data_IF_410232870601
#
_entry.id   IF_410232870601
#
_cell.length_a   1.000
_cell.length_b   1.000
_cell.length_c   1.000
_cell.angle_alpha   90.00
_cell.angle_beta   90.00
_cell.angle_gamma   90.00
#
_symmetry.space_group_name_H-M   'P 1'
#
loop_
_entity.id
_entity.type
_entity.pdbx_description
1 polymer ?
#
# COMPACT_ATOMS: atom_id res chain seq x y z
N UNK A 1 1.07 -12.76 14.58
CA UNK A 1 0.16 -12.19 13.63
C UNK A 1 -1.39 -12.05 14.04
N UNK A 2 -1.56 -10.76 14.14
CA UNK A 2 -3.19 -10.40 14.55
C UNK A 2 -4.07 -10.24 12.78
N UNK A 3 -4.95 -10.54 12.91
CA UNK A 3 -6.07 -9.92 12.15
C UNK A 3 -6.03 -8.98 12.25
N UNK A 4 -6.08 -7.85 11.24
CA UNK A 4 -7.00 -6.46 10.72
C UNK A 4 -8.20 -6.47 9.86
N UNK A 5 -8.23 -5.03 9.61
CA UNK A 5 -9.14 -4.61 9.00
C UNK A 5 -8.96 -3.25 8.02
N UNK A 6 -8.88 -3.38 7.01
CA UNK A 6 -8.54 -2.12 6.25
C UNK A 6 -9.64 -1.22 5.87
N UNK A 7 -10.36 -0.49 7.08
CA UNK A 7 -11.45 0.06 7.08
C UNK A 7 -12.40 1.03 5.99
N UNK A 8 -10.96 1.51 5.09
CA UNK A 8 -11.71 1.84 3.42
C UNK A 8 -12.51 1.15 2.95
N UNK A 9 -13.09 0.18 3.14
CA UNK A 9 -13.29 -1.07 2.31
C UNK A 9 -15.62 -0.43 2.62
N UNK A 10 -15.79 -0.01 3.98
CA UNK A 10 -16.65 0.56 4.48
C UNK A 10 -16.98 2.03 4.69
N UNK A 11 -16.99 2.75 3.59
CA UNK A 11 -16.63 4.06 3.69
C UNK A 11 -17.89 4.64 4.46
N UNK A 12 -19.00 3.94 4.34
CA UNK A 12 -20.77 4.85 4.62
C UNK A 12 -21.15 4.16 6.52
N UNK A 13 -19.94 3.33 6.53
CA UNK A 13 -20.22 3.12 7.82
C UNK A 13 -19.64 4.24 9.19
N UNK A 14 -20.21 4.15 10.04
CA UNK A 14 -19.68 5.43 11.18
C UNK A 14 -18.33 4.70 12.05
N UNK A 15 -17.56 5.31 13.10
CA UNK A 15 -16.14 4.49 13.59
C UNK A 15 -17.28 3.71 14.68
N UNK A 16 -18.84 3.72 15.19
CA UNK A 16 -19.39 2.82 16.08
C UNK A 16 -19.57 1.37 15.35
N UNK A 17 -19.71 1.45 14.34
CA UNK A 17 -20.48 0.37 13.21
C UNK A 17 -18.79 -0.71 12.66
N UNK A 18 -17.88 0.47 12.64
CA UNK A 18 -16.76 -0.30 12.07
C UNK A 18 -16.13 -0.90 12.90
N UNK A 19 -15.93 -0.49 14.35
CA UNK A 19 -15.33 -0.95 15.49
C UNK A 19 -16.22 -2.74 15.91
N UNK A 20 -17.70 -2.63 15.86
CA UNK A 20 -18.18 -4.05 16.02
C UNK A 20 -18.22 -4.69 14.81
N UNK A 21 -17.88 -4.00 13.74
CA UNK A 21 -17.84 -5.52 12.66
C UNK A 21 -16.30 -5.95 12.70
N UNK A 22 -15.46 -5.23 13.23
CA UNK A 22 -14.30 -5.99 12.98
C UNK A 22 -13.92 -6.82 14.51
N UNK A 23 -14.94 -5.85 15.48
CA UNK A 23 -14.85 -7.25 16.69
C UNK A 23 -15.74 -8.38 16.17
N UNK A 24 -16.66 -8.40 15.44
CA UNK A 24 -17.26 -9.77 14.98
C UNK A 24 -16.57 -10.36 13.85
N UNK A 25 -15.65 -9.93 13.32
CA UNK A 25 -14.31 -10.31 12.48
C UNK A 25 -13.12 -11.00 13.32
N UNK A 26 -13.15 -10.49 14.82
CA UNK A 26 -11.65 -11.14 15.46
C UNK A 26 -10.71 -10.46 14.88
N UNK A 27 -11.02 -9.61 14.17
CA UNK A 27 -9.87 -8.56 14.27
C UNK A 27 -9.27 -7.78 15.67
N UNK A 28 -7.66 -7.49 15.71
CA UNK A 28 -7.46 -6.84 17.11
C UNK A 28 -6.49 -5.68 16.57
N UNK A 29 -6.53 -5.36 14.63
CA UNK A 29 -5.98 -3.83 14.53
C UNK A 29 -6.91 -3.50 13.30
N UNK A 30 -6.76 -2.01 13.13
CA UNK A 30 -7.38 -1.63 12.10
C UNK A 30 -6.25 -0.68 11.48
N UNK A 31 -6.70 -0.68 10.03
CA UNK A 31 -5.78 0.35 9.22
C UNK A 31 -6.78 1.76 8.45
N UNK A 32 -6.32 2.53 8.42
CA UNK A 32 -6.92 3.89 8.47
C UNK A 32 -6.53 4.86 7.43
N UNK A 33 -7.39 5.14 6.33
CA UNK A 33 -6.70 5.42 5.22
C UNK A 33 -6.82 7.23 5.45
N UNK A 34 -5.62 7.57 5.71
CA UNK A 34 -5.91 8.95 6.06
C UNK A 34 -5.26 10.41 4.66
N UNK A 35 -5.64 9.60 3.21
CA UNK A 35 -6.26 10.67 2.49
C UNK A 35 -7.33 11.50 2.51
N UNK A 36 -7.00 12.46 2.65
CA UNK A 36 -8.51 13.93 3.07
C UNK A 36 -9.07 13.42 1.28
N UNK A 37 -10.28 13.52 1.94
CA UNK A 37 -11.79 13.77 1.05
C UNK A 37 -12.34 12.23 0.89
N UNK A 38 -11.77 11.03 0.94
CA UNK A 38 -12.08 10.25 1.15
C UNK A 38 -13.75 9.61 1.23
N UNK A 39 -14.13 10.85 1.72
CA UNK A 39 -15.50 10.50 2.22
C UNK A 39 -16.04 9.35 3.35
N UNK A 40 -14.82 8.86 4.19
CA UNK A 40 -15.37 8.00 5.63
C UNK A 40 -15.79 8.43 6.46
N UNK A 41 -16.86 8.21 6.31
CA UNK A 41 -17.70 8.49 7.75
C UNK A 41 -17.00 8.48 9.40
N UNK A 42 -16.41 6.92 9.22
CA UNK A 42 -15.39 6.39 10.50
C UNK A 42 -14.12 7.24 10.92
N UNK A 43 -13.67 8.11 9.65
CA UNK A 43 -12.41 8.99 10.48
C UNK A 43 -12.39 9.96 8.96
N UNK A 44 -12.04 10.95 9.59
CA UNK A 44 -11.64 12.37 8.76
C UNK A 44 -10.06 12.97 9.20
N UNK A 45 -9.65 12.21 8.79
CA UNK A 45 -7.95 12.55 8.98
C UNK A 45 -7.57 14.37 9.44
N UNK A 46 -8.73 15.45 8.90
CA UNK A 46 -8.42 16.83 8.78
C UNK A 46 -8.53 16.80 10.08
N UNK A 47 -10.39 16.63 10.85
CA UNK A 47 -10.74 17.20 11.46
C UNK A 47 -9.87 16.52 13.22
N UNK A 48 -9.60 14.90 13.12
CA UNK A 48 -8.46 14.46 14.06
C UNK A 48 -7.33 15.62 14.21
N UNK A 49 -6.32 15.85 13.21
CA UNK A 49 -5.20 16.48 12.88
C UNK A 49 -5.49 17.55 13.68
N UNK A 50 -6.39 18.37 13.15
CA UNK A 50 -7.15 19.92 13.24
C UNK A 50 -7.34 19.93 15.54
N UNK A 51 -8.29 18.59 15.83
CA UNK A 51 -8.83 19.06 16.89
C UNK A 51 -8.30 18.31 17.45
N UNK A 52 -7.91 18.42 18.90
CA UNK A 52 -7.05 17.66 19.89
C UNK A 52 -8.33 16.72 20.91
N UNK A 53 -9.58 17.27 20.97
CA UNK A 53 -10.52 17.02 21.72
C UNK A 53 -11.11 15.26 20.39
N UNK A 54 -11.29 16.02 19.30
CA UNK A 54 -11.59 14.49 18.65
C UNK A 54 -10.85 13.59 18.41
N UNK A 55 -9.20 13.80 18.54
CA UNK A 55 -8.27 12.94 18.27
C UNK A 55 -8.81 12.13 19.65
N UNK A 56 -8.33 12.33 20.87
CA UNK A 56 -8.70 12.07 22.24
C UNK A 56 -9.95 11.17 22.12
N UNK A 57 -10.83 11.33 21.80
CA UNK A 57 -12.29 10.55 21.50
C UNK A 57 -12.15 9.61 20.27
N UNK A 58 -11.58 9.99 19.53
CA UNK A 58 -10.89 9.10 18.68
C UNK A 58 -10.45 7.83 19.26
N UNK A 59 -9.25 8.52 20.31
CA UNK A 59 -8.52 7.12 20.72
C UNK A 59 -8.55 6.20 21.70
N UNK A 60 -9.75 6.97 22.36
CA UNK A 60 -10.90 6.10 23.51
C UNK A 60 -11.84 5.28 22.98
N UNK A 61 -12.19 5.56 21.73
CA UNK A 61 -13.49 4.68 21.18
C UNK A 61 -12.52 3.18 20.69
N UNK A 62 -11.02 3.15 20.09
CA UNK A 62 -10.48 2.37 20.09
C UNK A 62 -9.92 1.79 21.24
N UNK A 63 -9.57 2.18 22.41
CA UNK A 63 -8.70 1.91 23.41
C UNK A 63 -9.50 1.42 24.26
N UNK A 64 -10.84 1.25 24.12
CA UNK A 64 -12.03 0.50 24.99
C UNK A 64 -12.37 -0.46 24.50
N UNK A 65 -12.20 -0.77 23.26
CA UNK A 65 -12.60 -2.09 22.48
C UNK A 65 -11.42 -2.51 21.89
N UNK A 66 -9.88 -2.86 22.51
CA UNK A 66 -8.61 -3.00 22.82
C UNK A 66 -8.56 -3.20 20.97
N UNK A 67 -8.80 -2.30 20.13
CA UNK A 67 -8.27 -1.97 19.27
C UNK A 67 -6.70 -1.09 18.92
N UNK A 68 -6.14 -1.84 18.12
CA UNK A 68 -4.80 -0.91 17.66
C UNK A 68 -4.73 -0.75 16.00
N UNK A 69 -3.99 0.81 16.05
CA UNK A 69 -3.73 1.39 14.83
C UNK A 69 -2.19 0.29 14.06
N UNK A 70 -3.01 -0.31 12.85
CA UNK A 70 -1.98 -1.29 12.55
C UNK A 70 -0.64 -0.20 11.63
N UNK A 71 -1.67 0.63 10.56
CA UNK A 71 -0.66 1.76 9.83
C UNK A 71 -1.91 2.46 9.51
N UNK A 72 -1.66 3.96 9.15
CA UNK A 72 -2.04 5.10 8.13
C UNK A 72 -1.58 4.75 6.64
N UNK A 73 -3.30 4.74 5.95
CA UNK A 73 -2.53 4.21 4.56
C UNK A 73 -2.60 6.07 3.81
N UNK A 74 -1.91 6.77 3.38
CA UNK A 74 -1.69 7.90 2.12
C UNK A 74 -1.23 6.90 0.34
N UNK A 75 -2.27 5.84 0.25
CA UNK A 75 -1.99 5.80 -1.15
C UNK A 75 -2.32 6.60 -2.35
N UNK A 76 -1.24 7.29 -2.54
CA UNK A 76 -2.09 7.76 -3.56
C UNK A 76 -0.83 7.86 -4.85
N UNK A 77 -0.42 8.91 -5.94
CA UNK A 77 0.77 9.00 -6.66
C UNK A 77 1.61 10.09 -6.30
N UNK A 78 2.49 10.52 -5.36
CA UNK A 78 2.99 10.85 -5.27
C UNK A 78 4.35 11.97 -5.82
N UNK A 79 4.08 11.01 -7.26
CA UNK A 79 5.01 11.33 -8.31
C UNK A 79 4.13 12.00 -9.17
N UNK A 80 2.52 12.02 -9.61
CA UNK A 80 2.50 12.46 -10.14
C UNK A 80 2.62 13.80 -11.31
N UNK A 81 2.91 13.21 -12.27
CA UNK A 81 3.17 14.46 -13.33
C UNK A 81 2.41 16.10 -13.72
N UNK A 82 0.97 15.43 -13.22
CA UNK A 82 0.40 16.72 -12.94
C UNK A 82 0.70 17.12 -11.43
N UNK A 83 1.30 18.68 -11.68
CA UNK A 83 1.09 19.53 -10.62
C UNK A 83 0.74 19.55 -9.14
N UNK A 84 -0.62 19.57 -9.91
CA UNK A 84 -1.52 20.01 -8.92
C UNK A 84 -2.26 18.64 -8.05
N UNK A 85 -1.99 17.59 -8.81
CA UNK A 85 -1.76 15.97 -8.19
C UNK A 85 -0.60 15.43 -7.30
N UNK A 86 0.65 16.77 -7.71
CA UNK A 86 1.98 16.15 -6.98
C UNK A 86 1.82 17.18 -5.45
N UNK A 87 1.32 18.05 -5.89
CA UNK A 87 1.23 19.16 -4.67
C UNK A 87 0.26 18.74 -3.47
N UNK A 88 -0.82 18.24 -3.82
CA UNK A 88 -2.07 17.57 -3.16
C UNK A 88 -1.51 16.47 -2.28
N UNK A 89 -0.79 15.41 -3.43
CA UNK A 89 -0.19 14.05 -2.59
C UNK A 89 1.21 14.22 -1.34
N UNK A 90 1.52 15.66 -1.81
CA UNK A 90 3.00 16.09 -0.50
C UNK A 90 1.98 16.76 0.40
N UNK A 91 0.93 17.13 0.33
CA UNK A 91 0.45 18.18 1.37
C UNK A 91 -0.44 16.73 2.39
N UNK A 92 -0.90 15.29 1.96
CA UNK A 92 -1.52 14.56 2.14
C UNK A 92 -0.80 13.87 3.08
N UNK A 93 0.48 13.49 2.79
CA UNK A 93 2.26 13.54 3.07
C UNK A 93 2.50 13.69 4.60
N UNK A 94 2.24 15.36 4.51
CA UNK A 94 2.63 16.08 5.68
C UNK A 94 1.71 15.81 6.69
N UNK A 95 0.49 15.64 6.08
CA UNK A 95 -1.02 15.40 7.05
C UNK A 95 -0.90 14.32 8.09
N UNK A 96 -0.47 13.18 6.87
CA UNK A 96 0.11 11.71 7.30
C UNK A 96 0.77 11.27 8.48
N UNK A 97 1.76 11.90 8.33
CA UNK A 97 2.68 12.47 9.74
C UNK A 97 2.63 13.23 10.69
N UNK A 98 2.24 14.02 10.72
CA UNK A 98 1.41 14.78 11.81
C UNK A 98 0.06 14.21 12.53
N UNK A 99 -0.47 13.08 11.90
CA UNK A 99 -1.53 12.66 12.54
C UNK A 99 -1.03 11.15 13.08
N UNK A 100 0.51 10.26 12.28
CA UNK A 100 0.92 9.45 12.73
C UNK A 100 1.15 9.70 14.25
N UNK A 101 2.45 10.91 14.58
CA UNK A 101 2.71 11.55 16.03
C UNK A 101 1.29 11.33 17.11
N UNK A 102 0.29 11.94 16.06
CA UNK A 102 -0.72 12.40 17.40
C UNK A 102 -1.29 11.16 17.84
N UNK A 103 -1.66 9.94 16.93
CA UNK A 103 -1.97 8.34 17.12
C UNK A 103 -0.84 7.39 17.67
N UNK A 104 0.40 7.83 17.64
CA UNK A 104 1.31 7.34 18.16
C UNK A 104 1.27 5.66 16.89
N UNK A 105 1.51 6.02 15.80
CA UNK A 105 1.24 4.97 14.82
C UNK A 105 3.27 4.90 14.06
N UNK A 106 3.63 4.23 14.00
CA UNK A 106 5.13 4.31 13.21
C UNK A 106 4.77 4.15 12.20
N UNK A 107 3.63 3.32 11.19
CA UNK A 107 4.23 2.87 9.90
C UNK A 107 2.75 3.66 9.32
N UNK A 108 3.65 3.73 7.65
CA UNK A 108 2.61 4.69 7.34
C UNK A 108 2.84 3.89 5.91
N UNK A 109 1.93 3.52 5.26
CA UNK A 109 1.54 2.85 4.07
C UNK A 109 1.48 3.46 2.99
N UNK A 110 1.87 3.41 1.73
CA UNK A 110 1.37 4.13 0.37
C UNK A 110 1.80 3.49 -0.74
N UNK A 111 1.53 4.24 -2.14
CA UNK A 111 2.52 3.46 -3.20
C UNK A 111 3.44 4.11 -3.86
N UNK A 112 4.77 3.75 -3.92
CA UNK A 112 5.73 3.92 -4.73
C UNK A 112 5.63 5.45 -5.52
N UNK A 113 4.89 5.96 -6.19
CA UNK A 113 4.49 6.45 -7.12
C UNK A 113 5.02 6.14 -8.92
N UNK A 114 4.44 7.09 -9.55
CA UNK A 114 4.52 6.79 -10.86
C UNK A 114 4.70 8.13 -12.19
N UNK A 115 6.08 8.56 -12.06
CA UNK A 115 5.93 9.99 -12.87
C UNK A 115 5.62 9.45 -14.30
N UNK A 116 5.77 10.86 -15.12
CA UNK A 116 5.85 10.91 -17.08
C UNK A 116 7.28 10.33 -17.04
N UNK A 117 7.26 10.24 -18.82
CA UNK A 117 8.69 9.72 -18.78
C UNK A 117 9.48 11.05 -18.90
N UNK A 118 9.38 12.18 -18.83
CA UNK A 118 10.36 13.18 -18.90
C UNK A 118 9.63 14.38 -18.16
N UNK A 119 9.98 15.60 -17.75
CA UNK A 119 9.58 16.77 -16.92
C UNK A 119 8.26 17.60 -17.63
N UNK A 120 8.29 17.44 -19.06
CA UNK A 120 7.04 17.81 -19.38
C UNK A 120 5.54 17.24 -19.44
N UNK A 121 5.61 16.09 -19.12
CA UNK A 121 4.69 15.09 -19.74
C UNK A 121 3.31 15.12 -18.29
N UNK A 122 2.53 15.30 -18.28
CA UNK A 122 1.47 15.30 -17.47
C UNK A 122 0.49 13.98 -17.71
N UNK A 123 0.72 12.71 -18.28
CA UNK A 123 0.32 11.70 -17.35
C UNK A 123 1.13 10.98 -17.19
N UNK A 124 1.09 9.47 -16.32
CA UNK A 124 2.03 8.75 -16.02
C UNK A 124 2.62 7.60 -16.94
N UNK A 125 3.54 7.69 -16.79
CA UNK A 125 4.30 6.84 -17.78
C UNK A 125 4.86 5.22 -17.05
N UNK A 126 4.34 3.94 -16.79
CA UNK A 126 4.34 3.24 -16.37
C UNK A 126 5.37 2.61 -17.14
N UNK A 127 6.88 2.11 -17.07
CA UNK A 127 8.28 1.61 -18.16
C UNK A 127 8.18 -0.28 -17.69
N UNK A 128 7.73 -1.11 -18.38
CA UNK A 128 7.82 -2.47 -17.73
C UNK A 128 8.80 -3.22 -19.03
N UNK A 129 9.58 -2.52 -19.56
CA UNK A 129 10.45 -3.20 -20.70
C UNK A 129 11.74 -2.21 -21.13
N UNK A 130 12.89 -2.78 -21.67
CA UNK A 130 13.71 -2.18 -21.92
C UNK A 130 13.85 -1.98 -23.59
N UNK A 131 12.82 -1.86 -24.18
CA UNK A 131 12.74 -1.66 -25.92
C UNK A 131 11.34 -0.91 -26.18
N UNK A 132 11.42 0.39 -27.03
CA UNK A 132 12.60 1.10 -27.54
C UNK A 132 13.45 1.31 -26.33
N UNK A 133 14.53 1.55 -27.06
CA UNK A 133 15.92 2.04 -26.01
C UNK A 133 15.46 3.43 -24.82
N UNK A 134 14.87 4.51 -25.25
CA UNK A 134 14.15 5.63 -24.57
C UNK A 134 13.88 4.90 -23.34
N UNK A 135 13.12 3.97 -22.78
CA UNK A 135 12.77 3.34 -22.26
C UNK A 135 13.14 3.39 -20.87
N UNK A 136 14.53 2.98 -21.05
CA UNK A 136 16.15 3.27 -20.13
C UNK A 136 16.14 3.84 -19.72
N UNK A 137 16.37 5.38 -20.86
CA UNK A 137 16.60 6.88 -20.17
C UNK A 137 15.37 7.48 -19.55
N UNK A 138 14.62 6.72 -19.84
CA UNK A 138 12.59 7.51 -18.87
C UNK A 138 12.92 6.78 -17.49
N UNK A 139 13.16 5.49 -17.79
CA UNK A 139 13.55 4.71 -16.38
C UNK A 139 14.26 5.09 -15.30
N UNK A 140 15.43 5.86 -15.92
CA UNK A 140 16.62 6.51 -15.45
C UNK A 140 16.24 7.71 -14.50
N UNK A 141 15.61 8.17 -15.48
CA UNK A 141 15.33 9.64 -14.81
C UNK A 141 14.33 9.68 -13.77
N UNK A 142 13.42 8.92 -14.32
CA UNK A 142 11.88 8.43 -13.39
C UNK A 142 12.47 8.12 -12.00
N UNK A 143 13.79 6.99 -11.76
CA UNK A 143 14.41 6.50 -10.62
C UNK A 143 15.10 7.98 -9.57
N UNK A 144 16.12 8.27 -10.66
CA UNK A 144 17.26 9.50 -10.52
C UNK A 144 16.73 10.36 -9.55
N UNK A 145 15.73 10.95 -10.47
CA UNK A 145 15.52 12.58 -10.89
C UNK A 145 14.17 12.85 -9.66
N UNK A 146 12.92 11.41 -9.55
CA UNK A 146 11.86 11.66 -9.30
C UNK A 146 11.59 10.74 -7.90
N UNK A 147 11.79 9.58 -8.35
CA UNK A 147 11.25 8.68 -7.28
C UNK A 147 12.09 8.47 -5.88
N UNK A 148 13.82 8.71 -6.66
CA UNK A 148 14.80 8.32 -4.77
C UNK A 148 14.83 9.81 -4.14
N UNK A 149 14.40 11.12 -4.92
CA UNK A 149 14.17 12.44 -3.89
C UNK A 149 13.27 12.74 -3.67
N UNK A 150 11.79 12.14 -4.05
CA UNK A 150 10.82 12.07 -2.87
C UNK A 150 10.36 11.23 -1.88
N UNK A 151 11.18 10.16 -1.73
CA UNK A 151 11.60 8.77 -0.67
C UNK A 151 12.13 9.51 0.13
N UNK A 152 13.25 10.08 -0.23
CA UNK A 152 14.65 10.47 0.60
C UNK A 152 13.77 11.86 1.28
N UNK A 153 12.93 12.85 0.80
CA UNK A 153 12.34 13.65 1.69
C UNK A 153 11.22 13.07 2.35
N UNK A 154 10.57 12.07 1.95
CA UNK A 154 9.48 11.43 2.72
C UNK A 154 10.20 10.84 3.95
N UNK A 155 10.94 10.08 3.83
CA UNK A 155 12.05 9.31 4.88
C UNK A 155 12.03 10.13 5.96
N UNK A 156 12.92 11.61 5.75
CA UNK A 156 13.89 12.55 6.62
C UNK A 156 12.46 12.80 7.14
N UNK A 157 11.39 13.61 6.89
CA UNK A 157 10.02 14.26 7.29
C UNK A 157 9.40 13.02 7.98
N UNK A 158 9.46 11.95 7.78
CA UNK A 158 8.44 11.19 8.60
C UNK A 158 9.56 10.80 9.69
N UNK A 159 10.43 11.01 9.83
CA UNK A 159 11.57 10.60 11.13
C UNK A 159 11.05 11.95 11.64
N UNK A 160 11.07 12.60 11.63
CA UNK A 160 10.50 13.99 12.97
C UNK A 160 9.41 13.76 13.43
N UNK A 161 8.58 13.44 12.90
CA UNK A 161 7.21 12.58 13.50
C UNK A 161 6.94 11.11 14.35
N UNK A 162 8.15 10.32 14.49
CA UNK A 162 7.97 9.22 14.78
C UNK A 162 7.80 8.27 14.06
N UNK A 163 7.28 8.57 12.41
CA UNK A 163 7.22 7.44 11.94
C UNK A 163 8.81 6.73 11.46
N UNK A 164 8.96 5.71 11.65
CA UNK A 164 10.00 4.75 11.17
C UNK A 164 10.18 3.66 10.38
N UNK A 165 8.68 3.31 9.91
CA UNK A 165 8.30 2.32 8.87
C UNK A 165 7.43 2.90 7.76
N UNK A 166 7.90 3.39 6.38
CA UNK A 166 7.22 3.72 5.41
C UNK A 166 7.20 2.10 4.52
N UNK A 167 5.71 1.84 4.67
CA UNK A 167 5.27 0.61 3.71
C UNK A 167 5.46 0.74 2.46
N UNK A 168 5.97 0.47 1.45
CA UNK A 168 5.51 0.57 -0.02
C UNK A 168 4.78 -0.52 -0.13
N UNK A 169 3.59 -0.94 -0.87
CA UNK A 169 3.21 -1.18 -1.62
C UNK A 169 3.20 -1.18 -3.02
N UNK A 170 3.65 -2.78 -3.16
CA UNK A 170 4.48 -3.56 -4.37
C UNK A 170 3.39 -3.39 -5.26
N UNK A 171 2.60 -2.41 -6.68
CA UNK A 171 1.71 -2.35 -7.34
C UNK A 171 1.97 -2.15 -8.57
N UNK A 172 1.73 -3.16 -9.82
CA UNK A 172 1.99 -2.76 -11.10
C UNK A 172 1.24 -1.31 -11.13
N UNK A 173 2.03 -0.21 -12.14
CA UNK A 173 1.64 0.62 -12.83
C UNK A 173 2.01 1.76 -12.22
N UNK A 174 3.08 1.21 -11.12
CA UNK A 174 3.80 2.29 -10.34
C UNK A 174 5.76 2.06 -10.26
N UNK A 175 6.19 2.70 -9.67
CA UNK A 175 7.73 2.68 -9.74
C UNK A 175 8.29 1.36 -9.55
N UNK A 176 7.67 1.09 -8.32
CA UNK A 176 7.96 -0.30 -7.20
C UNK A 176 6.82 -1.12 -7.35
N UNK A 177 7.06 -2.50 -8.15
CA UNK A 177 6.22 -3.31 -8.29
C UNK A 177 6.33 -4.84 -7.99
N UNK A 178 7.44 -4.92 -7.63
CA UNK A 178 7.95 -6.20 -7.07
C UNK A 178 9.62 -6.44 -6.54
N UNK A 179 9.63 -7.53 -5.39
CA UNK A 179 11.09 -7.17 -4.73
C UNK A 179 12.21 -6.82 -4.72
N UNK A 180 12.50 -6.73 -5.86
CA UNK A 180 14.07 -6.23 -6.45
C UNK A 180 13.87 -4.67 -6.81
N UNK A 181 12.26 -4.29 -7.54
CA UNK A 181 12.38 -2.72 -7.33
C UNK A 181 12.32 -2.35 -5.78
N UNK A 182 11.63 -2.88 -4.91
CA UNK A 182 11.52 -2.42 -3.44
C UNK A 182 12.65 -2.48 -2.49
N UNK A 183 13.80 -3.33 -3.18
CA UNK A 183 14.92 -3.01 -2.27
C UNK A 183 15.79 -2.40 -2.78
N UNK A 184 15.74 -2.38 -4.38
CA UNK A 184 16.75 -1.16 -5.12
C UNK A 184 16.17 0.29 -4.21
N UNK A 185 15.01 1.00 -4.46
CA UNK A 185 14.11 1.78 -3.32
C UNK A 185 14.93 1.70 -1.82
N UNK A 186 14.89 0.91 -1.29
CA UNK A 186 15.50 0.46 0.41
C UNK A 186 17.21 0.64 0.25
N UNK A 187 17.71 0.89 -0.95
CA UNK A 187 18.97 0.59 -1.30
C UNK A 187 19.66 2.35 -1.05
N UNK A 188 18.80 2.70 -1.85
CA UNK A 188 19.05 4.31 -2.31
C UNK A 188 18.27 4.83 -1.03
N UNK A 189 17.34 5.03 -0.34
CA UNK A 189 16.60 6.11 0.65
C UNK A 189 17.05 5.58 1.81
N UNK A 190 17.26 4.35 2.25
CA UNK A 190 17.54 4.02 3.64
C UNK A 190 16.46 2.84 4.01
N UNK A 191 16.34 2.37 5.65
CA UNK A 191 15.94 1.64 6.13
C UNK A 191 14.88 1.50 7.09
N UNK A 192 14.30 2.60 6.88
CA UNK A 192 12.75 3.23 6.89
C UNK A 192 12.15 2.61 5.47
N UNK A 193 12.51 2.65 4.59
CA UNK A 193 11.92 1.57 3.24
C UNK A 193 11.22 0.23 3.78
N UNK A 194 10.27 -0.34 3.53
CA UNK A 194 9.92 -1.60 3.22
C UNK A 194 8.62 -2.04 3.07
N UNK A 195 8.08 -2.78 3.05
CA UNK A 195 6.79 -3.63 2.57
C UNK A 195 5.36 -3.28 2.86
N UNK A 196 4.83 -3.08 2.11
CA UNK A 196 3.44 -3.43 2.50
C UNK A 196 3.58 -4.93 1.40
N UNK A 197 2.76 -6.00 2.38
CA UNK A 197 3.11 -7.13 0.99
C UNK A 197 1.67 -6.97 1.14
N UNK A 198 1.04 -7.13 -0.46
CA UNK A 198 0.06 -7.11 -0.81
C UNK A 198 -0.02 -8.72 -1.94
N UNK A 199 0.00 -9.97 -1.41
CA UNK A 199 0.50 -11.41 -2.35
C UNK A 199 -0.22 -11.04 -3.57
N UNK A 200 -2.15 -10.87 -3.82
CA UNK A 200 -2.83 -10.32 -4.95
C UNK A 200 -1.87 -10.15 -6.11
N UNK A 201 -1.08 -8.51 -6.29
CA UNK A 201 -0.56 -8.29 -6.66
C UNK A 201 1.02 -8.45 -7.15
N UNK A 202 1.75 -9.66 -6.72
CA UNK A 202 2.59 -10.41 -6.75
C UNK A 202 2.10 -11.77 -7.76
N UNK A 203 0.96 -12.18 -7.19
CA UNK A 203 0.25 -13.79 -7.93
C UNK A 203 0.18 -13.30 -9.06
N UNK A 204 -0.56 -12.56 -9.53
CA UNK A 204 -0.78 -12.41 -11.09
C UNK A 204 0.23 -11.69 -11.69
N UNK A 205 1.15 -10.97 -11.67
CA UNK A 205 2.60 -11.04 -12.09
C UNK A 205 2.91 -12.67 -12.53
N UNK A 206 3.09 -13.78 -11.88
CA UNK A 206 3.48 -15.26 -11.61
C UNK A 206 4.70 -14.67 -10.52
N UNK A 207 4.77 -13.93 -9.48
CA UNK A 207 5.69 -13.93 -8.78
C UNK A 207 5.40 -15.20 -7.53
N UNK A 208 6.20 -15.86 -7.39
CA UNK A 208 5.74 -17.12 -6.27
C UNK A 208 6.46 -16.13 -4.98
N UNK A 209 5.34 -16.23 -4.01
CA UNK A 209 4.68 -15.44 -2.63
C UNK A 209 5.71 -15.69 -1.71
N UNK A 210 5.66 -16.81 -1.42
CA UNK A 210 6.60 -17.65 -0.16
C UNK A 210 8.15 -16.90 -0.98
N UNK A 211 8.68 -17.13 -2.32
CA UNK A 211 9.64 -16.52 -2.73
C UNK A 211 10.13 -15.11 -2.37
N UNK A 212 9.44 -14.19 -2.45
CA UNK A 212 9.46 -12.57 -2.47
C UNK A 212 9.39 -12.65 -1.52
N UNK A 213 8.43 -13.41 -0.36
CA UNK A 213 8.55 -13.01 1.20
C UNK A 213 10.28 -13.34 2.02
N UNK A 214 11.11 -14.55 0.99
CA UNK A 214 12.28 -14.92 1.38
C UNK A 214 12.77 -13.74 1.30
N UNK A 215 13.44 -13.18 -0.02
CA UNK A 215 13.83 -11.49 -0.56
C UNK A 215 13.57 -10.76 0.65
N UNK A 216 12.84 -10.29 0.96
CA UNK A 216 12.06 -9.41 2.02
C UNK A 216 12.01 -9.76 3.08
N UNK A 217 12.73 -10.78 3.28
CA UNK A 217 13.12 -10.83 5.03
C UNK A 217 13.45 -9.72 5.59
N UNK A 218 12.92 -9.14 6.72
CA UNK A 218 13.80 -7.75 7.31
C UNK A 218 12.87 -6.67 7.19
N UNK A 219 12.21 -6.84 5.99
CA UNK A 219 11.56 -5.62 5.01
C UNK A 219 10.10 -5.26 5.60
N UNK A 220 9.66 -6.42 5.95
CA UNK A 220 8.04 -6.22 5.66
C UNK A 220 7.54 -5.72 7.27
N UNK A 221 6.56 -4.47 7.00
CA UNK A 221 6.53 -3.82 7.53
C UNK A 221 5.32 -4.21 7.98
N UNK A 222 4.17 -4.43 6.94
CA UNK A 222 2.61 -4.50 6.72
C UNK A 222 2.32 -5.28 5.90
N UNK A 223 1.13 -5.97 5.99
CA UNK A 223 0.66 -6.94 4.73
C UNK A 223 -0.91 -7.00 4.96
N UNK A 224 -1.19 -6.27 3.51
CA UNK A 224 -2.75 -6.96 3.26
C UNK A 224 -2.85 -7.93 2.99
N UNK A 225 -4.12 -8.82 3.43
CA UNK A 225 -4.83 -9.74 2.84
C UNK A 225 -5.83 -10.13 1.84
N UNK A 226 -5.33 -9.91 0.80
CA UNK A 226 -5.34 -9.43 -0.42
C UNK A 226 -5.56 -10.80 -1.57
N UNK A 227 -6.86 -11.00 -2.22
CA UNK A 227 -6.45 -12.12 -3.55
C UNK A 227 -6.96 -12.26 -4.72
N UNK A 228 -6.18 -12.72 -5.23
CA UNK A 228 -6.60 -12.77 -7.24
C UNK A 228 -6.78 -13.93 -7.83
N UNK A 229 -7.98 -14.22 -8.52
CA UNK A 229 -8.00 -15.55 -9.44
C UNK A 229 -7.36 -14.52 -10.98
N UNK A 230 -6.44 -15.38 -11.18
CA UNK A 230 -5.64 -15.73 -12.72
C UNK A 230 -6.18 -16.63 -13.49
N UNK A 231 -6.98 -16.16 -14.86
CA UNK A 231 -7.75 -16.85 -16.03
C UNK A 231 -6.80 -17.35 -16.78
N UNK A 232 -6.30 -18.81 -16.74
CA UNK A 232 -5.51 -19.24 -17.57
C UNK A 232 -5.91 -19.26 -19.02
N UNK A 233 -7.11 -19.69 -19.06
CA UNK A 233 -7.30 -19.39 -20.74
C UNK A 233 -7.39 -17.95 -21.28
N UNK A 234 -7.74 -17.12 -20.62
CA UNK A 234 -7.78 -15.66 -21.31
C UNK A 234 -6.13 -15.18 -21.01
N UNK A 235 -4.97 -16.04 -20.11
CA UNK A 235 -3.96 -15.26 -20.23
C UNK A 235 -2.81 -16.59 -21.55
N UNK A 236 -3.32 -17.60 -21.74
CA UNK A 236 -2.99 -18.31 -22.65
C UNK A 236 -3.23 -17.86 -23.77
N UNK A 237 -4.17 -17.10 -24.19
CA UNK A 237 -4.66 -16.07 -25.58
C UNK A 237 -3.62 -15.29 -25.29
N UNK A 238 -3.64 -14.40 -24.57
CA UNK A 238 -3.55 -12.68 -24.36
C UNK A 238 -2.25 -12.48 -23.33
N UNK A 239 -1.51 -13.17 -23.04
CA UNK A 239 -0.64 -12.86 -21.68
C UNK A 239 -1.28 -11.99 -20.14
N UNK A 240 -0.89 -12.05 -19.24
CA UNK A 240 -1.01 -11.37 -18.06
C UNK A 240 -1.24 -9.81 -18.05
N UNK A 241 -0.58 -9.25 -18.83
CA UNK A 241 -0.71 -7.86 -18.79
C UNK A 241 -2.22 -7.06 -19.69
N UNK A 242 -2.81 -6.63 -18.67
CA UNK A 242 -4.69 -6.38 -18.93
C UNK A 242 -4.96 -5.10 -18.90
N UNK A 243 -5.37 -4.14 -20.08
CA UNK A 243 -5.99 -3.43 -19.77
C UNK A 243 -7.36 -3.09 -19.91
N UNK A 244 -7.91 -4.46 -19.60
CA UNK A 244 -10.21 -4.17 -19.63
C UNK A 244 -10.41 -3.96 -18.70
N UNK A 245 -11.15 -2.65 -18.60
CA UNK A 245 -11.90 -2.37 -17.37
C UNK A 245 -12.94 -3.69 -15.99
N UNK A 246 -12.37 -3.46 -14.93
CA UNK A 246 -12.65 -4.33 -14.00
C UNK A 246 -14.27 -5.07 -14.19
N UNK A 247 -15.08 -4.28 -14.43
CA UNK A 247 -16.30 -4.66 -15.15
C UNK A 247 -16.55 -5.43 -15.88
N UNK A 248 -15.78 -6.00 -17.06
CA UNK A 248 -15.58 -7.30 -17.83
C UNK A 248 -14.47 -7.72 -17.24
N UNK A 249 -14.78 -8.41 -15.99
CA UNK A 249 -14.36 -9.76 -15.28
C UNK A 249 -14.42 -11.15 -16.31
N UNK A 250 -15.12 -11.68 -16.57
CA UNK A 250 -15.67 -12.80 -17.74
C UNK A 250 -14.28 -12.47 -18.66
N UNK A 251 -13.54 -11.45 -19.10
CA UNK A 251 -12.65 -11.82 -20.33
C UNK A 251 -11.25 -10.97 -19.66
N UNK A 252 -11.08 -10.76 -18.63
CA UNK A 252 -9.76 -10.37 -17.92
C UNK A 252 -8.96 -11.65 -17.57
N UNK A 253 -7.44 -11.53 -17.90
CA UNK A 253 -6.83 -12.07 -17.61
C UNK A 253 -6.40 -13.04 -15.84
N UNK A 254 -6.86 -11.46 -15.10
CA UNK A 254 -7.00 -11.67 -13.75
C UNK A 254 -8.38 -11.18 -13.20
N UNK A 255 -9.11 -11.39 -11.95
CA UNK A 255 -9.80 -10.43 -11.22
C UNK A 255 -9.69 -10.49 -9.47
N UNK A 256 -9.77 -9.44 -8.79
CA UNK A 256 -9.34 -9.16 -7.26
C UNK A 256 -10.62 -10.29 -7.33
N UNK A 257 -10.47 -11.28 -5.85
CA UNK A 257 -11.26 -11.62 -5.47
C UNK A 257 -11.47 -11.78 -3.79
N UNK A 258 -12.60 -12.69 -2.62
CA UNK A 258 -12.10 -12.56 -1.19
C UNK A 258 -11.48 -13.40 -1.01
N UNK A 259 -10.65 -13.46 0.04
CA UNK A 259 -9.76 -14.07 0.20
C UNK A 259 -10.28 -15.89 0.49
N UNK A 260 -9.64 -16.08 -0.43
CA UNK A 260 -9.19 -17.78 -0.18
C UNK A 260 -10.57 -18.15 -1.67
N UNK A 261 -10.98 -17.08 -2.39
CA UNK A 261 -12.07 -17.54 -3.50
C UNK A 261 -11.05 -17.63 -4.90
N UNK A 262 -9.73 -16.93 -4.80
CA UNK A 262 -9.09 -16.90 -5.87
C UNK A 262 -7.72 -17.65 -5.58
N UNK A 263 -6.86 -17.66 -5.05
CA UNK A 263 -5.67 -18.30 -4.46
C UNK A 263 -6.41 -19.40 -3.54
N UNK A 264 -5.73 -20.89 -3.40
CA UNK A 264 -6.38 -21.62 -2.44
C UNK A 264 -6.07 -21.77 -0.85
N UNK A 265 -6.78 -22.69 -0.18
CA UNK A 265 -5.99 -22.65 1.18
C UNK A 265 -4.34 -23.17 1.22
N UNK A 266 -4.29 -23.75 0.49
CA UNK A 266 -3.06 -24.55 0.79
C UNK A 266 -1.96 -22.79 0.57
N UNK A 267 -2.38 -22.73 -0.64
CA UNK A 267 -1.58 -21.10 -0.85
C UNK A 267 -1.29 -20.26 -0.33
N UNK A 268 -2.65 -19.72 0.93
CA UNK A 268 -2.48 -19.14 1.79
C UNK A 268 -1.60 -19.83 3.02
N UNK A 269 -2.10 -20.83 3.39
CA UNK A 269 -1.20 -21.57 4.24
C UNK A 269 0.28 -21.48 4.04
N UNK A 270 0.94 -21.56 3.08
CA UNK A 270 2.19 -21.28 2.31
C UNK A 270 2.59 -20.03 2.41
N UNK A 271 1.88 -19.01 2.50
CA UNK A 271 2.23 -17.42 2.25
C UNK A 271 2.26 -17.03 4.15
N UNK A 272 1.27 -17.70 4.98
CA UNK A 272 1.66 -17.43 6.08
C UNK A 272 2.71 -18.32 6.83
N UNK A 273 3.11 -19.52 6.38
CA UNK A 273 3.99 -20.24 7.04
C UNK A 273 5.12 -19.05 6.58
N UNK A 274 5.76 -18.94 5.42
CA UNK A 274 6.64 -17.55 5.14
C UNK A 274 6.53 -16.69 5.78
N UNK A 275 5.87 -15.86 5.90
CA UNK A 275 5.96 -14.80 6.92
C UNK A 275 6.56 -14.83 8.50
N UNK A 276 6.04 -16.07 8.70
CA UNK A 276 5.95 -16.92 10.12
C UNK A 276 7.84 -16.76 9.92
N UNK A 277 8.40 -17.60 9.49
CA UNK A 277 10.25 -17.96 9.02
C UNK A 277 10.45 -16.64 8.37
N UNK A 278 9.99 -15.57 7.74
CA UNK A 278 10.63 -14.63 7.64
C UNK A 278 10.85 -13.56 8.90
N UNK A 279 10.20 -14.15 9.92
CA UNK A 279 10.09 -13.32 11.44
C UNK A 279 8.94 -12.23 11.56
N UNK A 280 7.74 -12.31 10.01
CA UNK A 280 7.32 -11.40 10.53
C UNK A 280 5.97 -11.76 11.34
N UNK A 281 5.75 -10.23 12.96
CA UNK A 281 4.65 -10.89 13.82
C UNK A 281 3.92 -10.01 13.58
N UNK A 282 3.25 -8.99 12.49
CA UNK A 282 2.58 -7.88 12.33
C UNK A 282 1.23 -7.98 12.19
N UNK A 283 0.83 -7.63 11.57
CA UNK A 283 -0.68 -7.74 11.18
C UNK A 283 -1.17 -7.79 9.24
N UNK A 284 -2.46 -8.65 9.63
CA UNK A 284 -2.55 -9.03 7.99
C UNK A 284 -4.60 -8.34 8.13
N UNK A 285 -4.13 -7.40 7.39
CA UNK A 285 -5.23 -6.82 7.08
C UNK A 285 -6.31 -6.57 5.52
#
# INVERSE_FOLDING_TARGET
MKLGLFTVLYPELDLESILELAQQLGCGALEFSSLPGRGLRHFDPVEINQSTLACEQFQEELRKRDFTISQLNCSCNALSPDPEQARRAREAFELTFRLAEKLNVRTVGSFSGCPGGCADDRTPNWITCPWPPEYLQMLKWQWEERLIPFWTWAAERAAQFGVTQLAIEMHPGFCVYNPETLLRLREAVGPSIGVNLDPSHLAWQSIDIPEAIRALKGTIWHVHAKDVCVDTQNVRRNGILDTKHYSRAAERAWTFRTVGDGMDEQTWKRIVAALRLAGYDGVLS
#
